data_IF_152295966389
#
_entry.id   IF_152295966389
#
_cell.length_a   1.000
_cell.length_b   1.000
_cell.length_c   1.000
_cell.angle_alpha   90.00
_cell.angle_beta   90.00
_cell.angle_gamma   90.00
#
_symmetry.space_group_name_H-M   'P 1'
#
loop_
_entity.id
_entity.type
_entity.pdbx_description
1 polymer ?
#
# COMPACT_ATOMS: atom_id res chain seq x y z
N UNK A 1 6.07 -20.94 11.67
CA UNK A 1 6.36 -20.84 10.74
C UNK A 1 6.09 -19.41 9.84
N UNK A 2 6.76 -19.11 9.39
CA UNK A 2 6.87 -17.26 8.66
C UNK A 2 7.97 -17.24 7.53
N UNK A 3 7.13 -18.31 6.81
CA UNK A 3 8.38 -17.86 5.16
C UNK A 3 7.61 -16.87 4.22
N UNK A 4 6.90 -16.45 4.70
CA UNK A 4 6.54 -15.46 3.51
C UNK A 4 6.93 -14.06 3.77
N UNK A 5 7.50 -13.29 4.70
CA UNK A 5 7.67 -12.17 5.33
C UNK A 5 8.84 -11.99 4.70
N UNK A 6 9.74 -13.04 4.59
CA UNK A 6 11.02 -12.69 3.43
C UNK A 6 11.02 -12.62 2.04
N UNK A 7 9.97 -13.53 1.72
CA UNK A 7 9.24 -13.49 0.10
C UNK A 7 8.71 -12.16 -0.25
N UNK A 8 7.88 -11.82 0.47
CA UNK A 8 7.18 -10.41 0.14
C UNK A 8 8.21 -8.92 0.44
N UNK A 9 8.62 -9.21 0.68
CA UNK A 9 10.04 -7.81 1.08
C UNK A 9 11.12 -8.47 -0.20
N UNK A 10 11.46 -9.15 -0.75
CA UNK A 10 12.69 -9.18 -1.89
C UNK A 10 12.23 -8.49 -2.69
N UNK A 11 13.09 -7.58 -3.03
CA UNK A 11 12.70 -6.80 -4.14
C UNK A 11 13.46 -6.92 -5.54
N UNK A 12 12.41 -7.48 -6.51
CA UNK A 12 12.91 -8.06 -7.85
C UNK A 12 13.51 -6.82 -8.73
N UNK A 13 14.19 -6.75 -9.93
CA UNK A 13 14.15 -5.43 -10.97
C UNK A 13 13.23 -4.72 -10.86
N UNK A 14 14.12 -2.83 -10.36
CA UNK A 14 13.52 -2.23 -10.05
C UNK A 14 12.65 -1.65 -8.91
N UNK A 15 12.93 -2.46 -7.43
CA UNK A 15 12.84 -2.38 -6.13
C UNK A 15 11.67 -2.95 -6.40
N UNK A 16 10.95 -3.33 -6.90
CA UNK A 16 9.55 -3.93 -6.44
C UNK A 16 9.36 -4.88 -5.81
N UNK A 17 8.25 -5.37 -5.16
CA UNK A 17 7.95 -6.41 -4.60
C UNK A 17 6.98 -7.36 -4.54
N UNK A 18 6.47 -8.79 -4.66
CA UNK A 18 5.40 -9.23 -4.93
C UNK A 18 3.74 -8.41 -4.89
N UNK A 19 3.90 -7.91 -4.06
CA UNK A 19 2.59 -7.24 -3.31
C UNK A 19 2.71 -5.37 -3.86
N UNK A 20 3.42 -5.08 -4.73
CA UNK A 20 3.58 -3.76 -5.57
C UNK A 20 3.20 -4.15 -7.23
N UNK A 21 3.82 -5.89 -7.31
CA UNK A 21 2.83 -6.36 -8.67
C UNK A 21 1.46 -6.70 -8.32
N UNK A 22 0.72 -7.16 -7.37
CA UNK A 22 -0.41 -7.32 -6.98
C UNK A 22 -1.79 -6.24 -7.19
N UNK A 23 -0.90 -4.63 -6.39
CA UNK A 23 -1.25 -3.59 -6.47
C UNK A 23 -1.45 -3.16 -7.81
N UNK A 24 -0.78 -3.40 -8.86
CA UNK A 24 -0.47 -2.59 -10.25
C UNK A 24 -1.74 -3.38 -10.90
N UNK A 25 -1.81 -4.94 -10.00
CA UNK A 25 -2.64 -5.37 -11.64
C UNK A 25 -4.31 -4.90 -11.09
N UNK A 26 -4.39 -4.11 -10.32
CA UNK A 26 -5.67 -3.57 -9.79
C UNK A 26 -6.76 -4.83 -9.10
N UNK A 27 -6.48 -6.17 -9.00
CA UNK A 27 -7.00 -7.30 -8.32
C UNK A 27 -7.32 -6.53 -7.37
N UNK A 28 -8.50 -6.45 -6.68
CA UNK A 28 -9.19 -6.59 -5.67
C UNK A 28 -8.82 -7.85 -4.82
N UNK A 29 -10.04 -8.88 -5.52
CA UNK A 29 -9.89 -10.23 -5.19
C UNK A 29 -8.39 -11.28 -4.50
N UNK A 30 -7.56 -11.17 -5.64
CA UNK A 30 -5.61 -10.99 -5.50
C UNK A 30 -5.16 -10.61 -4.41
N UNK A 31 -5.10 -9.24 -4.17
CA UNK A 31 -4.66 -8.26 -3.22
C UNK A 31 -5.51 -8.68 -1.35
N UNK A 32 -6.44 -9.13 -1.99
CA UNK A 32 -7.79 -9.24 -0.60
C UNK A 32 -6.73 -10.72 -0.07
N UNK A 33 -6.64 -11.80 -0.99
CA UNK A 33 -6.16 -12.94 -0.34
C UNK A 33 -4.55 -13.15 -0.22
N UNK A 34 -4.04 -12.18 -0.71
CA UNK A 34 -2.66 -11.93 -0.66
C UNK A 34 -2.24 -11.46 0.63
N UNK A 35 -3.15 -10.56 1.33
CA UNK A 35 -3.33 -9.76 2.41
C UNK A 35 -3.48 -11.00 3.62
N UNK A 36 -4.69 -11.89 3.36
CA UNK A 36 -5.04 -13.13 4.36
C UNK A 36 -3.69 -14.03 4.40
N UNK A 37 -2.41 -14.35 3.17
CA UNK A 37 -2.10 -15.13 3.64
C UNK A 37 -0.44 -14.61 4.13
N UNK A 38 -0.62 -13.42 3.75
CA UNK A 38 0.37 -12.12 5.08
C UNK A 38 0.53 -10.84 5.01
N UNK A 39 -0.48 -10.48 6.15
CA UNK A 39 -0.96 -9.58 7.05
C UNK A 39 0.71 -8.53 6.65
N UNK A 40 1.41 -9.21 6.96
CA UNK A 40 2.72 -8.10 7.00
C UNK A 40 3.09 -6.84 6.13
N UNK A 41 2.63 -7.41 4.72
CA UNK A 41 2.92 -6.71 3.51
C UNK A 41 2.30 -5.58 3.97
N UNK A 42 1.46 -5.04 4.61
CA UNK A 42 0.34 -3.95 4.52
C UNK A 42 1.49 -3.29 5.48
N UNK A 43 2.67 -3.72 5.81
CA UNK A 43 3.96 -2.57 6.22
C UNK A 43 4.67 -1.03 5.33
N UNK A 44 4.56 -2.10 4.15
CA UNK A 44 5.42 -2.15 2.57
C UNK A 44 4.62 -0.47 2.70
N UNK A 45 5.36 0.74 2.87
CA UNK A 45 4.76 1.86 2.64
C UNK A 45 4.84 2.46 1.24
N UNK A 46 5.84 2.25 0.61
CA UNK A 46 5.57 2.25 -0.84
C UNK A 46 4.24 2.00 -2.00
N UNK A 47 3.89 0.61 -1.08
CA UNK A 47 2.35 0.49 -1.79
C UNK A 47 1.24 1.29 -1.76
N UNK A 48 1.50 2.08 -0.65
CA UNK A 48 0.19 2.52 -0.12
C UNK A 48 0.71 4.08 -1.49
N UNK A 49 1.47 4.12 -1.77
CA UNK A 49 2.15 5.35 -2.37
C UNK A 49 1.92 5.09 -3.87
N UNK A 50 2.11 3.62 -4.64
CA UNK A 50 1.48 3.41 -6.00
C UNK A 50 0.22 3.06 -6.16
N UNK A 51 -0.66 2.42 -4.75
CA UNK A 51 -2.01 2.19 -5.34
C UNK A 51 -2.95 3.79 -5.62
N UNK A 52 -2.01 4.70 -4.47
CA UNK A 52 -3.02 6.08 -4.38
C UNK A 52 -2.33 6.73 -6.08
N UNK A 53 -1.32 6.22 -6.82
CA UNK A 53 -1.04 7.09 -8.12
C UNK A 53 -1.69 6.48 -9.09
N UNK A 54 -1.66 5.00 -9.05
CA UNK A 54 -1.74 4.45 -10.48
C UNK A 54 -3.41 3.38 -10.11
N UNK A 55 -3.73 3.02 -8.83
CA UNK A 55 -4.85 2.17 -8.96
C UNK A 55 -5.31 2.32 -7.65
N UNK A 56 -6.60 3.63 -7.91
CA UNK A 56 -7.16 4.39 -6.36
C UNK A 56 -7.88 2.98 -5.46
N UNK A 57 -8.63 1.85 -6.69
CA UNK A 57 -9.20 0.64 -5.89
C UNK A 57 -8.07 -0.17 -4.75
N UNK A 58 -7.33 -0.49 -4.91
CA UNK A 58 -6.30 -0.88 -4.28
C UNK A 58 -5.97 -0.01 -3.25
N UNK A 59 -6.08 0.89 -3.36
CA UNK A 59 -5.89 1.94 -2.13
C UNK A 59 -7.03 1.64 -1.08
N UNK A 60 -8.32 2.04 -1.48
CA UNK A 60 -9.60 1.66 -0.61
C UNK A 60 -9.58 0.06 -0.31
N UNK A 61 -9.16 -1.24 -1.19
CA UNK A 61 -8.96 -2.61 -0.34
C UNK A 61 -7.75 -2.37 0.62
N UNK A 62 -6.80 -1.86 0.20
CA UNK A 62 -5.70 -1.70 1.53
C UNK A 62 -6.17 -1.40 2.91
N UNK A 63 -6.78 -0.17 2.75
CA UNK A 63 -7.17 0.70 3.79
C UNK A 63 -8.48 -0.33 4.37
N UNK A 64 -9.42 -0.24 3.43
CA UNK A 64 -10.61 -1.39 4.09
C UNK A 64 -9.69 -2.24 5.18
N UNK A 65 -8.65 -3.07 3.99
CA UNK A 65 -8.67 -4.76 4.71
C UNK A 65 -8.02 -4.18 6.50
N UNK A 66 -6.95 -3.18 6.25
CA UNK A 66 -6.29 -2.29 7.42
C UNK A 66 -7.13 -2.37 8.45
N UNK A 67 -8.22 -1.42 8.26
CA UNK A 67 -9.16 -1.14 9.53
C UNK A 67 -9.84 -2.42 10.13
N UNK A 68 -10.52 -3.06 9.17
CA UNK A 68 -10.89 -4.69 9.14
C UNK A 68 -10.44 -6.02 10.03
N UNK A 69 -8.80 -5.98 9.84
CA UNK A 69 -8.14 -6.78 10.30
C UNK A 69 -7.63 -6.34 11.73
N UNK A 70 -7.92 -4.95 11.97
CA UNK A 70 -7.47 -4.70 13.57
C UNK A 70 -5.45 -4.92 13.67
N UNK A 71 -5.48 -4.45 12.29
CA UNK A 71 -3.43 -4.98 12.59
C UNK A 71 -2.86 -4.22 12.87
N UNK A 72 -1.80 -4.56 13.52
CA UNK A 72 -0.63 -3.38 14.32
C UNK A 72 -0.89 -2.55 13.64
N UNK A 73 -0.51 -3.01 12.54
CA UNK A 73 -0.19 -1.52 10.94
C UNK A 73 -1.12 -0.54 11.31
N UNK A 74 -2.93 -0.84 11.55
CA UNK A 74 -3.12 -0.11 11.77
C UNK A 74 -3.21 1.02 12.93
N UNK A 75 -3.23 0.87 13.95
CA UNK A 75 -2.88 1.78 14.95
C UNK A 75 -1.75 2.55 14.30
N UNK A 76 -0.44 2.20 13.53
CA UNK A 76 0.20 3.30 13.12
C UNK A 76 -0.22 4.25 11.97
N UNK A 77 -1.00 3.61 11.16
CA UNK A 77 -1.96 3.96 9.89
C UNK A 77 -2.51 5.28 10.65
N UNK A 78 -3.65 4.90 11.45
CA UNK A 78 -3.97 6.26 12.51
C UNK A 78 -3.49 7.13 13.03
N UNK A 79 -2.45 6.94 13.94
CA UNK A 79 -1.75 7.92 14.88
C UNK A 79 -0.71 8.77 13.35
N UNK A 80 -0.11 8.06 12.71
CA UNK A 80 0.97 8.61 11.54
C UNK A 80 0.43 8.19 10.08
N UNK A 81 -0.26 8.10 9.67
CA UNK A 81 0.04 8.43 8.06
C UNK A 81 0.27 9.71 7.07
N UNK A 82 0.23 10.59 8.09
CA UNK A 82 1.46 11.95 7.53
C UNK A 82 2.78 11.80 7.40
N UNK A 83 3.07 10.96 8.68
CA UNK A 83 5.03 10.71 8.68
C UNK A 83 5.57 9.97 7.45
N UNK A 84 4.47 8.88 6.94
CA UNK A 84 4.66 8.03 5.78
C UNK A 84 5.40 8.87 4.50
N UNK A 85 6.43 9.43 3.98
CA UNK A 85 6.40 9.87 3.36
C UNK A 85 7.72 8.47 1.81
N UNK A 86 7.40 8.74 0.63
CA UNK A 86 8.01 8.35 -0.26
C UNK A 86 9.92 8.59 -0.19
N UNK A 87 10.15 7.80 -1.22
CA UNK A 87 11.90 8.35 -1.32
C UNK A 87 11.85 9.80 -1.48
N UNK A 88 10.85 10.72 -2.26
CA UNK A 88 10.65 12.43 -2.72
C UNK A 88 10.44 12.82 -1.52
N UNK A 89 10.54 12.07 0.08
CA UNK A 89 9.48 12.88 0.88
C UNK A 89 8.04 13.15 0.76
N UNK A 90 7.38 12.56 -0.02
CA UNK A 90 6.12 12.80 -0.18
C UNK A 90 5.32 11.71 0.46
N UNK A 91 3.97 12.33 1.31
CA UNK A 91 3.41 11.26 1.88
C UNK A 91 2.58 10.61 0.94
N UNK A 92 1.32 9.85 1.21
CA UNK A 92 0.46 9.38 0.93
C UNK A 92 -0.54 10.27 0.39
N UNK A 93 -0.67 11.59 1.27
CA UNK A 93 -1.78 12.47 1.64
C UNK A 93 -1.26 13.00 0.58
N UNK A 94 0.47 13.75 0.25
CA UNK A 94 0.93 15.15 -0.74
C UNK A 94 0.38 14.52 -1.91
N UNK A 95 0.58 13.12 -2.33
CA UNK A 95 0.15 12.08 -3.88
C UNK A 95 -1.17 11.96 -3.77
N UNK A 96 -1.93 11.72 -3.34
CA UNK A 96 -3.45 11.93 -2.76
C UNK A 96 -3.95 13.60 -3.95
N UNK A 97 -3.85 14.06 -2.75
CA UNK A 97 -3.82 15.89 -3.00
C UNK A 97 -3.27 16.30 -4.47
N UNK A 98 -2.50 15.62 -4.95
CA UNK A 98 -1.56 16.07 -6.59
C UNK A 98 -2.69 15.42 -7.26
N UNK A 99 -2.99 14.34 -7.00
CA UNK A 99 -3.82 13.46 -7.92
C UNK A 99 -5.19 13.99 -8.13
N UNK A 100 -5.43 14.45 -6.94
CA UNK A 100 -7.19 14.98 -6.93
C UNK A 100 -7.00 15.96 -7.45
N UNK A 101 -6.54 17.12 -7.48
CA UNK A 101 -6.32 18.22 -8.19
C UNK A 101 -7.45 18.61 -9.22
N UNK A 102 -8.15 19.21 -9.23
CA UNK A 102 -9.24 19.58 -10.50
C UNK A 102 -8.00 20.07 -11.43
N UNK A 103 -8.13 19.92 -12.51
CA UNK A 103 -7.80 20.66 -13.64
C UNK A 103 -8.33 22.07 -13.95
N UNK A 104 -7.50 22.81 -13.79
CA UNK A 104 -7.82 24.32 -13.41
C UNK A 104 -7.59 24.63 -15.03
N UNK A 105 -8.54 24.81 -15.60
CA UNK A 105 -8.40 24.88 -17.07
C UNK A 105 -8.43 26.65 -17.24
#
# INVERSE_FOLDING_TARGET
>A
MCTCIYFIRVKGKGGLTPLHHVVRTGDADLLFKFLEVCPKGIEDVPVFHISVKDKFEAFQVLVRWLIRSRHEAAQRWEKEPISWADMEGKTVLHVAAIRNRPRVC
#
